data_IF_494254690694
#
_entry.id   IF_494254690694
#
_cell.length_a   1.000
_cell.length_b   1.000
_cell.length_c   1.000
_cell.angle_alpha   90.00
_cell.angle_beta   90.00
_cell.angle_gamma   90.00
#
_symmetry.space_group_name_H-M   'P 1'
#
loop_
_entity.id
_entity.type
_entity.pdbx_description
1 polymer ?
#
# COMPACT_ATOMS: atom_id res chain seq x y z
N UNK A 1 -15.17 0.82 6.79
CA UNK A 1 -13.76 0.18 6.69
C UNK A 1 -13.12 -0.35 5.39
N UNK A 2 -12.15 0.55 5.19
CA UNK A 2 -11.32 -0.04 3.90
C UNK A 2 -9.84 -1.17 4.15
N UNK A 3 -9.84 -1.06 3.25
CA UNK A 3 -7.92 -1.89 3.23
C UNK A 3 -7.12 -1.25 2.44
N UNK A 4 -6.26 -1.09 3.65
CA UNK A 4 -4.54 -0.48 2.69
C UNK A 4 -3.92 -1.51 2.66
N UNK A 5 -2.98 -1.41 1.25
CA UNK A 5 -1.68 -2.07 1.08
C UNK A 5 -0.76 -1.41 1.04
N UNK A 6 0.10 -1.64 1.96
CA UNK A 6 1.09 -0.85 1.96
C UNK A 6 3.03 -1.28 1.35
N UNK A 7 3.19 -0.22 0.21
CA UNK A 7 4.36 -1.42 0.00
C UNK A 7 5.78 -0.21 0.05
N UNK A 8 6.94 -0.93 0.23
CA UNK A 8 7.68 -0.07 -0.04
C UNK A 8 8.27 -0.78 -1.10
N UNK A 9 9.20 0.28 -1.67
CA UNK A 9 9.78 0.32 -2.81
C UNK A 9 10.81 1.14 -2.69
N UNK A 10 12.42 0.87 -3.30
CA UNK A 10 13.35 1.67 -3.28
C UNK A 10 14.21 0.86 -4.60
N UNK A 11 15.57 1.95 -5.08
CA UNK A 11 16.41 0.96 -5.95
C UNK A 11 17.30 -0.32 -5.66
N UNK A 12 16.98 -0.53 -3.83
CA UNK A 12 17.66 -2.08 -3.83
C UNK A 12 16.46 -2.92 -3.29
N UNK A 13 15.62 -2.36 -3.47
CA UNK A 13 13.68 -3.86 -3.73
C UNK A 13 13.13 -3.52 -4.70
N UNK A 14 13.31 -2.91 -5.73
CA UNK A 14 12.18 -2.44 -7.16
C UNK A 14 11.10 -2.85 -6.37
N UNK A 15 10.40 -2.85 -7.81
CA UNK A 15 9.03 -2.86 -7.81
C UNK A 15 7.96 -4.35 -7.61
N UNK A 16 8.19 -4.90 -7.24
CA UNK A 16 7.66 -6.15 -7.29
C UNK A 16 6.73 -6.59 -6.23
N UNK A 17 6.97 -5.95 -4.92
CA UNK A 17 6.23 -5.69 -3.89
C UNK A 17 4.71 -5.04 -4.37
N UNK A 18 4.86 -3.93 -5.36
CA UNK A 18 3.78 -2.80 -5.76
C UNK A 18 3.35 -3.69 -6.92
N UNK A 19 3.69 -4.43 -7.87
CA UNK A 19 3.18 -5.71 -8.47
C UNK A 19 2.34 -6.55 -8.28
N UNK A 20 3.01 -7.00 -6.79
CA UNK A 20 2.18 -7.70 -5.96
C UNK A 20 0.55 -7.37 -5.44
N UNK A 21 1.25 -5.60 -5.02
CA UNK A 21 -0.44 -5.06 -4.35
C UNK A 21 -1.15 -4.60 -5.31
N UNK A 22 -0.77 -4.54 -6.54
CA UNK A 22 -1.78 -4.19 -7.82
C UNK A 22 -3.02 -5.42 -8.34
N UNK A 23 -2.21 -6.32 -8.00
CA UNK A 23 -2.76 -7.84 -8.57
C UNK A 23 -3.70 -8.17 -7.65
N UNK A 24 -3.55 -7.85 -6.05
CA UNK A 24 -4.34 -8.15 -4.63
C UNK A 24 -5.74 -7.10 -4.54
N UNK A 25 -4.95 -6.03 -4.61
CA UNK A 25 -6.14 -4.86 -4.54
C UNK A 25 -7.12 -4.75 -5.96
N UNK A 26 -6.80 -4.90 -6.76
CA UNK A 26 -7.60 -5.34 -8.55
C UNK A 26 -8.89 -6.66 -8.02
N UNK A 27 -8.16 -7.66 -7.19
CA UNK A 27 -9.08 -8.87 -7.04
C UNK A 27 -10.13 -8.59 -6.01
N UNK A 28 -9.29 -8.03 -4.73
CA UNK A 28 -10.37 -7.28 -3.69
C UNK A 28 -11.50 -6.46 -4.37
N UNK A 29 -11.14 -5.38 -5.23
CA UNK A 29 -12.03 -4.02 -5.52
C UNK A 29 -12.79 -5.24 -6.39
N UNK A 30 -12.73 -5.91 -7.34
CA UNK A 30 -14.03 -7.06 -8.05
C UNK A 30 -14.45 -7.63 -7.03
N UNK A 31 -14.34 -7.85 -5.87
CA UNK A 31 -15.23 -8.32 -5.36
C UNK A 31 -15.82 -7.51 -3.62
N UNK A 32 -16.19 -6.50 -4.53
CA UNK A 32 -16.53 -5.30 -3.68
C UNK A 32 -15.77 -4.22 -2.32
N UNK A 33 -14.91 -4.77 -2.15
CA UNK A 33 -13.99 -4.52 -1.30
C UNK A 33 -13.13 -2.82 -1.53
N UNK A 34 -13.61 -2.32 -0.61
CA UNK A 34 -13.18 -0.74 -1.16
C UNK A 34 -11.16 -0.83 -0.36
N UNK A 35 -10.38 -0.29 -1.54
CA UNK A 35 -9.16 -0.52 -1.16
C UNK A 35 -8.18 0.79 -1.38
N UNK A 36 -7.19 1.21 -0.95
CA UNK A 36 -6.21 1.89 -1.23
C UNK A 36 -4.54 1.33 -1.13
N UNK A 37 -4.00 1.96 -2.09
CA UNK A 37 -2.25 1.49 -2.28
C UNK A 37 -1.61 2.29 -1.63
N UNK A 38 -0.99 2.01 -0.56
CA UNK A 38 0.46 3.03 0.04
C UNK A 38 1.13 2.77 -0.46
N UNK A 39 1.94 4.00 -0.87
CA UNK A 39 3.66 3.61 -1.54
C UNK A 39 4.71 4.88 -0.62
N UNK A 40 5.39 4.33 -0.55
CA UNK A 40 6.82 5.43 0.09
C UNK A 40 7.69 6.27 -1.18
N UNK A 41 7.30 5.26 -2.33
CA UNK A 41 7.64 6.45 -3.81
C UNK A 41 6.67 7.13 -4.55
N UNK A 42 6.39 7.67 -4.62
CA UNK A 42 5.56 8.32 -5.67
C UNK A 42 5.33 7.97 -7.16
N UNK A 43 6.58 7.61 -7.72
CA UNK A 43 6.72 7.07 -9.19
C UNK A 43 6.27 5.33 -8.71
N UNK A 44 6.27 4.90 -8.03
CA UNK A 44 5.61 3.47 -7.42
C UNK A 44 4.33 3.30 -7.89
N UNK A 45 3.48 4.46 -7.25
CA UNK A 45 2.14 4.97 -7.37
C UNK A 45 1.89 4.91 -8.76
N UNK A 46 2.77 6.01 -9.36
CA UNK A 46 2.36 6.28 -11.11
C UNK A 46 2.57 4.95 -12.09
N UNK A 47 3.29 3.64 -11.68
CA UNK A 47 3.65 2.68 -12.50
C UNK A 47 2.43 2.16 -12.06
N UNK A 48 2.16 1.73 -10.45
CA UNK A 48 0.82 1.19 -10.58
C UNK A 48 -0.53 1.36 -10.94
N UNK A 49 -0.94 2.71 -11.66
CA UNK A 49 -1.79 2.96 -12.97
C UNK A 49 -1.60 2.12 -13.92
N UNK A 50 -0.82 1.65 -14.40
CA UNK A 50 -0.65 0.62 -15.34
C UNK A 50 -1.16 -0.42 -15.51
N UNK A 51 -1.17 -1.02 -14.16
CA UNK A 51 -1.59 -2.14 -13.56
C UNK A 51 -2.82 -2.10 -12.95
N UNK A 52 -4.13 -1.49 -13.19
CA UNK A 52 -5.00 -1.22 -12.88
C UNK A 52 -5.46 -0.38 -11.71
N UNK A 53 -4.61 -0.42 -10.68
CA UNK A 53 -4.58 0.83 -9.47
C UNK A 53 -4.53 2.15 -9.98
N UNK A 54 -5.81 2.86 -9.91
CA UNK A 54 -5.77 4.40 -10.39
C UNK A 54 -5.54 5.35 -9.39
N UNK A 55 -5.30 4.73 -8.26
CA UNK A 55 -5.12 5.76 -6.97
C UNK A 55 -4.48 5.31 -5.90
N UNK A 56 -3.65 5.96 -5.34
CA UNK A 56 -2.57 5.83 -4.45
C UNK A 56 -2.12 7.02 -3.51
N UNK A 57 -1.77 6.75 -2.37
CA UNK A 57 -1.35 8.15 -1.42
C UNK A 57 0.07 7.88 -1.29
N UNK A 58 0.91 8.53 -1.26
CA UNK A 58 2.26 8.79 -1.40
C UNK A 58 1.76 8.92 0.92
N UNK A 59 3.50 8.41 1.28
CA UNK A 59 3.51 8.27 2.47
C UNK A 59 4.92 8.32 3.20
N UNK A 60 5.76 8.66 4.14
CA UNK A 60 7.10 8.42 4.19
C UNK A 60 7.49 7.20 4.16
N UNK A 61 6.78 6.75 5.29
CA UNK A 61 7.36 5.38 6.02
C UNK A 61 5.95 4.45 6.32
N UNK A 62 6.43 3.30 6.97
CA UNK A 62 5.55 1.79 7.23
C UNK A 62 4.83 3.24 8.99
N UNK A 63 5.17 4.22 9.36
CA UNK A 63 4.78 4.83 10.37
C UNK A 63 3.64 6.11 10.80
N UNK A 64 3.94 6.29 9.27
CA UNK A 64 2.88 7.40 8.95
C UNK A 64 1.50 6.50 8.33
N UNK A 65 1.60 5.25 8.24
CA UNK A 65 -0.10 4.69 8.49
C UNK A 65 -0.83 5.22 9.18
N UNK A 66 -0.80 5.19 10.29
CA UNK A 66 -1.19 5.42 11.76
C UNK A 66 -2.07 7.39 11.25
N UNK A 67 -2.05 7.76 10.10
CA UNK A 67 -2.07 9.10 10.05
C UNK A 67 -3.74 8.78 8.80
N UNK A 68 -3.25 7.95 8.18
CA UNK A 68 -4.11 7.68 7.12
C UNK A 68 -5.32 6.70 7.49
N UNK A 69 -5.12 5.60 8.23
CA UNK A 69 -5.83 4.28 8.50
C UNK A 69 -6.49 5.10 10.35
N UNK A 70 -7.78 4.33 9.73
CA UNK A 70 -8.63 4.49 10.76
C UNK A 70 -8.84 3.07 11.65
N UNK A 71 -9.29 3.47 12.94
CA UNK A 71 -9.87 1.92 13.98
C UNK A 71 -11.21 1.57 13.22
N UNK A 72 -10.78 0.29 12.75
CA UNK A 72 -11.55 -1.08 12.50
C UNK A 72 -11.43 -1.07 10.77
N UNK A 73 -10.54 -0.10 10.07
CA UNK A 73 -9.84 -0.69 9.02
C UNK A 73 -8.93 -1.68 8.70
N UNK A 74 -8.18 -2.19 7.76
CA UNK A 74 -7.61 -2.94 7.38
C UNK A 74 -6.62 -2.76 6.58
N UNK A 75 -5.26 -3.70 6.88
CA UNK A 75 -4.01 -3.47 6.52
C UNK A 75 -3.41 -4.24 6.51
N UNK A 76 -2.60 -4.16 4.60
CA UNK A 76 -1.47 -5.28 4.49
C UNK A 76 -0.44 -4.38 4.35
N UNK A 77 0.57 -5.41 4.96
CA UNK A 77 1.83 -4.20 5.21
C UNK A 77 3.12 -5.00 4.33
N UNK A 78 3.65 -4.70 3.42
CA UNK A 78 4.74 -5.63 2.26
C UNK A 78 5.52 -4.25 2.24
N UNK A 79 6.68 -4.04 3.16
CA UNK A 79 7.22 -3.36 3.67
C UNK A 79 8.89 -4.60 4.62
N UNK A 80 9.98 -4.04 4.29
CA UNK A 80 11.07 -4.42 5.31
C UNK A 80 11.81 -3.38 6.39
N UNK A 81 10.84 -2.48 6.53
CA UNK A 81 10.44 -1.18 7.82
C UNK A 81 10.28 -1.70 9.07
N UNK A 82 10.76 -1.77 9.88
CA UNK A 82 10.39 -1.86 11.01
C UNK A 82 9.46 -0.95 11.83
N UNK A 83 8.03 -0.86 12.14
CA UNK A 83 7.55 -0.40 13.08
C UNK A 83 7.56 0.19 14.10
N UNK A 84 8.39 -0.77 14.82
CA UNK A 84 8.60 -0.57 16.76
C UNK A 84 7.87 -0.91 17.02
N UNK A 85 6.59 -1.45 16.63
CA UNK A 85 5.20 -1.51 17.66
C UNK A 85 4.61 -0.40 17.72
N UNK A 86 4.44 0.73 16.60
CA UNK A 86 3.55 1.90 16.75
C UNK A 86 1.86 0.72 16.33
N UNK A 87 2.39 0.20 15.35
CA UNK A 87 0.69 -0.85 14.96
C UNK A 87 0.40 -2.04 15.71
N UNK A 88 0.13 -1.52 16.92
CA UNK A 88 -0.47 -2.33 17.88
C UNK A 88 -1.52 -2.29 18.82
#
# INVERSE_FOLDING_TARGET
MKLYYYTFTSHKYGLDRMKRATVILNKLRANGIDTMLLVNDFRAGLVAREFGVAESINIEGIQDIDAIAEIGDSIIIDSPEDDHGRLV
#
